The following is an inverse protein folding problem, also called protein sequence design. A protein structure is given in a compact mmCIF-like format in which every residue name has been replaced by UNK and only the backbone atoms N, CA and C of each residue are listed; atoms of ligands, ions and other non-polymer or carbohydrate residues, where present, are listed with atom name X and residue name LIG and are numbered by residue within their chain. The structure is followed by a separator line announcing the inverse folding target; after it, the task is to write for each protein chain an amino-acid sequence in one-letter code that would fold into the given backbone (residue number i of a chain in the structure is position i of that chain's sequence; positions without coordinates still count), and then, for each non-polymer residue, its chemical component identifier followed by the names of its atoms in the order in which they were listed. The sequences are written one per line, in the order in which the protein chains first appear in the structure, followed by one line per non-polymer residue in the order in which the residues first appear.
data_IF_968035655996
#
_entry.id   IF_968035655996
#
_cell.length_a   1.000
_cell.length_b   1.000
_cell.length_c   1.000
_cell.angle_alpha   90.00
_cell.angle_beta   90.00
_cell.angle_gamma   90.00
#
_symmetry.space_group_name_H-M   'P 1'
#
loop_
_entity.id
_entity.type
_entity.pdbx_description
1 polymer ?
#
# COMPACT_ATOMS: atom_id res chain seq x y z
N UNK A 1 -24.51 -13.59 21.03
CA UNK A 1 -23.53 -12.81 20.30
C UNK A 1 -24.05 -12.05 19.29
N UNK A 2 -24.34 -10.83 19.38
CA UNK A 2 -24.50 -10.27 17.84
C UNK A 2 -23.55 -10.09 17.00
N UNK A 3 -23.61 -10.28 15.69
CA UNK A 3 -22.31 -9.48 14.92
C UNK A 3 -22.06 -8.73 14.93
N UNK A 4 -22.39 -7.33 15.69
CA UNK A 4 -21.62 -5.96 16.14
C UNK A 4 -20.63 -6.32 17.62
N UNK A 5 -21.36 -7.09 18.37
CA UNK A 5 -20.24 -7.45 19.62
C UNK A 5 -19.20 -8.41 18.65
N UNK A 6 -19.40 -9.65 17.97
CA UNK A 6 -18.48 -10.49 17.54
C UNK A 6 -16.70 -9.53 16.94
N UNK A 7 -17.51 -8.42 15.93
CA UNK A 7 -16.81 -7.72 15.75
C UNK A 7 -15.99 -6.26 16.19
N UNK A 8 -16.10 -5.70 17.27
CA UNK A 8 -16.29 -5.23 18.23
C UNK A 8 -14.80 -6.06 18.92
N UNK A 9 -15.33 -7.39 19.08
CA UNK A 9 -14.34 -8.17 19.88
C UNK A 9 -12.74 -8.27 19.13
N UNK A 10 -13.38 -8.57 17.82
CA UNK A 10 -12.12 -8.58 16.87
C UNK A 10 -11.13 -7.27 16.76
N UNK A 11 -11.95 -6.23 16.77
CA UNK A 11 -11.87 -4.96 16.79
C UNK A 11 -10.43 -4.50 17.45
N UNK A 12 -11.23 -4.78 18.83
CA UNK A 12 -10.43 -4.87 19.41
C UNK A 12 -8.90 -5.61 20.02
N UNK A 13 -9.23 -6.88 19.49
CA UNK A 13 -7.64 -7.53 19.55
C UNK A 13 -7.04 -6.77 18.47
N UNK A 14 -7.25 -7.31 17.50
CA UNK A 14 -6.64 -7.25 16.20
C UNK A 14 -5.71 -5.81 16.00
N UNK A 15 -6.89 -4.53 15.97
CA UNK A 15 -6.35 -3.71 15.51
C UNK A 15 -4.77 -3.34 15.83
N UNK A 16 -4.39 -2.87 16.94
CA UNK A 16 -2.98 -3.00 17.52
C UNK A 16 -1.72 -3.26 16.41
N UNK A 17 -2.29 -4.23 16.25
CA UNK A 17 -1.28 -5.43 15.48
C UNK A 17 -1.33 -5.08 13.85
N UNK A 18 -2.55 -5.07 13.53
CA UNK A 18 -3.13 -4.44 12.37
C UNK A 18 -2.10 -2.73 11.74
N UNK A 19 -2.90 -2.13 12.79
CA UNK A 19 -2.39 -0.48 12.51
C UNK A 19 -0.59 -1.03 12.58
N UNK A 20 0.10 -1.53 13.54
CA UNK A 20 1.44 -1.76 13.76
C UNK A 20 2.21 -2.29 12.01
N UNK A 21 1.17 -3.38 11.91
CA UNK A 21 1.85 -4.15 10.39
C UNK A 21 1.20 -3.16 9.04
N UNK A 22 0.46 -1.90 8.91
CA UNK A 22 0.36 -1.29 7.73
C UNK A 22 1.34 -0.29 7.61
N UNK A 23 0.89 0.51 9.25
CA UNK A 23 2.30 1.29 8.85
C UNK A 23 3.62 1.40 8.89
N UNK A 24 4.19 0.09 9.42
CA UNK A 24 4.97 -0.60 8.98
C UNK A 24 5.36 -0.58 7.44
N UNK A 25 4.67 -0.71 6.68
CA UNK A 25 4.85 -1.03 4.94
C UNK A 25 4.75 0.35 3.93
N UNK A 26 3.66 1.32 5.00
CA UNK A 26 3.59 2.62 4.17
C UNK A 26 3.33 3.73 4.64
N UNK A 27 4.11 3.86 5.86
CA UNK A 27 4.29 4.84 7.36
C UNK A 27 2.92 5.61 7.38
N UNK A 28 2.77 5.81 8.78
CA UNK A 28 1.91 6.45 9.52
C UNK A 28 0.34 6.55 9.10
N UNK A 29 0.35 7.67 7.78
CA UNK A 29 -0.83 8.28 7.91
C UNK A 29 -1.76 7.37 6.53
N UNK A 30 -0.92 6.86 5.95
CA UNK A 30 -1.51 5.61 4.68
C UNK A 30 -1.60 4.60 5.76
N UNK A 31 -0.58 4.14 6.41
CA UNK A 31 -1.26 2.76 7.59
C UNK A 31 -2.40 2.96 7.98
N UNK A 32 -2.97 4.24 8.79
CA UNK A 32 -4.26 4.53 9.48
C UNK A 32 -5.27 4.28 8.33
N UNK A 33 -5.29 4.75 7.18
CA UNK A 33 -6.01 4.10 6.37
C UNK A 33 -6.59 3.14 5.85
N UNK A 34 -5.26 2.43 5.78
CA UNK A 34 -5.26 0.87 4.90
C UNK A 34 -6.11 -0.03 6.04
N UNK A 35 -5.35 0.62 7.55
CA UNK A 35 -6.24 -0.23 8.52
C UNK A 35 -7.55 -0.15 8.98
N UNK A 36 -8.20 0.99 8.35
CA UNK A 36 -9.69 1.66 8.20
C UNK A 36 -10.30 0.40 7.16
N UNK A 37 -9.79 1.10 6.43
CA UNK A 37 -10.04 -0.54 5.48
C UNK A 37 -9.84 -1.62 5.71
N UNK A 38 -9.26 -2.17 5.85
CA UNK A 38 -9.00 -3.71 6.26
C UNK A 38 -10.12 -3.88 7.58
N UNK A 39 -10.34 -3.40 8.17
CA UNK A 39 -11.84 -3.45 9.16
C UNK A 39 -12.92 -3.28 8.57
N UNK A 40 -13.28 -2.45 7.37
CA UNK A 40 -14.07 -2.34 6.95
C UNK A 40 -14.49 -3.82 5.90
N UNK A 41 -13.58 -4.38 5.43
CA UNK A 41 -13.88 -5.43 4.74
C UNK A 41 -14.05 -6.34 5.69
N UNK A 42 -13.37 -6.96 7.05
CA UNK A 42 -13.94 -7.32 7.86
C UNK A 42 -15.52 -7.14 8.58
N UNK A 43 -15.87 -6.12 8.16
CA UNK A 43 -17.04 -5.89 8.72
C UNK A 43 -18.43 -6.41 7.74
N UNK A 44 -17.97 -6.47 6.09
CA UNK A 44 -18.38 -6.73 4.86
C UNK A 44 -18.43 -8.41 5.06
N UNK A 45 -17.23 -9.00 5.43
CA UNK A 45 -16.86 -10.04 5.33
C UNK A 45 -16.99 -11.36 6.61
N UNK A 46 -18.03 -10.52 8.24
CA UNK A 46 -17.79 -11.06 9.37
C UNK A 46 -17.99 -12.52 9.04
N UNK A 47 -18.54 -13.10 8.29
CA UNK A 47 -18.47 -14.54 8.36
C UNK A 47 -17.85 -15.42 7.61
N UNK A 48 -17.01 -15.43 6.81
CA UNK A 48 -16.20 -15.72 5.78
C UNK A 48 -14.20 -15.51 7.14
N UNK A 49 -14.70 -14.56 8.34
CA UNK A 49 -12.81 -14.69 8.77
C UNK A 49 -12.60 -16.10 9.70
N UNK A 50 -11.50 -16.41 9.86
CA UNK A 50 -11.35 -17.67 10.28
C UNK A 50 -10.61 -17.44 11.73
N UNK A 51 -10.77 -18.79 12.36
CA UNK A 51 -9.88 -18.54 13.79
C UNK A 51 -8.70 -19.32 13.53
N UNK A 52 -7.50 -18.42 14.02
CA UNK A 52 -7.65 -16.84 14.70
C UNK A 52 -7.65 -16.03 13.14
N UNK A 53 -8.27 -14.99 13.52
CA UNK A 53 -8.45 -13.78 12.43
C UNK A 53 -7.24 -12.99 12.19
N UNK A 54 -6.56 -12.73 12.85
CA UNK A 54 -5.09 -11.99 12.47
C UNK A 54 -4.49 -12.21 11.17
N UNK A 55 -4.12 -13.35 10.81
CA UNK A 55 -3.38 -13.74 9.36
C UNK A 55 -4.74 -13.52 8.35
N UNK A 56 -5.29 -13.36 8.53
CA UNK A 56 -6.64 -12.77 7.54
C UNK A 56 -6.47 -11.86 7.28
N UNK A 57 -6.73 -10.74 8.38
CA UNK A 57 -6.54 -9.55 8.59
C UNK A 57 -5.46 -8.79 7.85
N UNK A 58 -4.44 -9.88 8.51
CA UNK A 58 -2.72 -8.86 7.50
C UNK A 58 -2.75 -9.38 6.09
N UNK A 59 -3.69 -10.58 5.98
CA UNK A 59 -3.64 -10.36 4.51
C UNK A 59 -4.61 -9.68 3.50
N UNK A 60 -5.64 -9.04 4.14
CA UNK A 60 -6.45 -8.24 3.55
C UNK A 60 -5.30 -6.79 3.48
N UNK A 61 -4.92 -6.12 4.71
CA UNK A 61 -3.94 -5.27 4.53
C UNK A 61 -2.75 -5.19 3.92
N UNK A 62 -1.96 -6.66 3.65
CA UNK A 62 -1.04 -6.58 2.57
C UNK A 62 -2.09 -6.25 0.58
N UNK A 63 -3.14 -6.90 1.03
CA UNK A 63 -3.70 -6.97 -0.77
C UNK A 63 -4.03 -5.38 -0.71
N UNK A 64 -4.31 -4.31 0.38
CA UNK A 64 -5.13 -3.10 -0.10
C UNK A 64 -3.25 -2.45 -0.50
N UNK A 65 -2.70 -2.83 0.58
CA UNK A 65 -1.09 -2.25 0.50
C UNK A 65 -0.75 -2.34 -0.99
N UNK A 66 -0.69 -3.75 -2.02
CA UNK A 66 -0.44 -3.69 -3.04
C UNK A 66 -1.24 -3.39 -4.18
N UNK A 67 -2.82 -3.04 -3.94
CA UNK A 67 -3.54 -2.12 -5.06
C UNK A 67 -2.61 -0.77 -5.07
N UNK A 68 -3.24 -0.30 -3.41
CA UNK A 68 -1.94 1.26 -3.76
C UNK A 68 -1.11 1.48 -4.52
N UNK A 69 -0.05 0.62 -4.10
CA UNK A 69 1.38 0.95 -5.25
C UNK A 69 1.77 0.40 -5.99
N UNK A 70 0.39 -0.32 -6.86
CA UNK A 70 0.12 -0.66 -8.19
C UNK A 70 -0.61 0.48 -8.61
N UNK A 71 -1.27 1.60 -8.02
CA UNK A 71 -2.48 2.43 -8.48
C UNK A 71 -1.08 3.47 -8.70
N UNK A 72 -0.31 3.70 -7.69
CA UNK A 72 0.72 4.74 -7.76
C UNK A 72 1.51 4.57 -8.82
N UNK A 73 2.56 3.26 -8.93
CA UNK A 73 3.04 2.68 -10.18
C UNK A 73 2.09 3.06 -11.52
N UNK A 74 0.98 2.91 -12.14
CA UNK A 74 0.34 3.25 -12.87
C UNK A 74 0.33 4.74 -13.04
N UNK A 75 0.23 5.32 -12.14
CA UNK A 75 -0.08 6.91 -12.50
C UNK A 75 1.16 7.25 -12.44
N UNK A 76 2.21 6.96 -11.97
CA UNK A 76 3.80 7.68 -12.39
C UNK A 76 4.13 7.04 -14.04
N UNK A 77 3.76 5.73 -14.39
CA UNK A 77 3.79 5.30 -15.76
C UNK A 77 2.71 5.84 -16.89
N UNK A 78 2.16 6.57 -16.37
CA UNK A 78 0.98 7.14 -17.12
C UNK A 78 1.80 9.16 -17.24
N UNK A 79 2.08 9.31 -16.22
CA UNK A 79 2.62 10.84 -16.47
C UNK A 79 4.41 10.69 -17.18
N UNK A 80 4.89 9.52 -17.14
CA UNK A 80 5.98 9.17 -17.87
C UNK A 80 6.12 9.50 -19.42
N UNK A 81 4.64 8.65 -19.71
CA UNK A 81 4.30 8.40 -21.25
C UNK A 81 4.24 9.84 -21.63
N UNK A 82 2.97 10.53 -20.84
CA UNK A 82 2.59 11.91 -21.13
C UNK A 82 3.73 13.15 -21.35
N UNK A 83 4.66 13.29 -20.42
CA UNK A 83 6.12 13.91 -20.28
C UNK A 83 6.63 13.08 -21.77
N UNK A 84 7.03 12.23 -22.03
CA UNK A 84 7.50 11.69 -23.27
C UNK A 84 6.90 12.12 -24.24
N UNK A 85 5.50 12.18 -24.32
CA UNK A 85 4.51 12.59 -25.94
C UNK A 85 5.35 14.50 -25.67
N UNK A 86 4.97 15.05 -24.63
CA UNK A 86 5.83 16.31 -25.08
C UNK A 86 6.67 16.19 -25.14
N UNK A 87 8.30 16.01 -24.71
CA UNK A 87 9.38 15.78 -25.01
C UNK A 87 9.47 15.51 -26.48
N UNK A 88 8.87 14.54 -27.38
CA UNK A 88 8.42 14.02 -28.58
C UNK A 88 7.96 14.59 -29.84
N UNK A 89 6.64 15.63 -29.32
CA UNK A 89 6.25 16.29 -29.84
C UNK A 89 6.79 17.80 -30.25
N UNK A 90 8.05 18.06 -30.15
CA UNK A 90 8.58 19.15 -30.05
C UNK A 90 8.08 20.55 -29.20
N UNK A 91 7.28 20.35 -28.58
CA UNK A 91 6.80 21.38 -27.73
C UNK A 91 8.62 22.07 -26.40
N UNK A 92 8.88 23.11 -27.42
CA UNK A 92 10.12 23.66 -26.65
C UNK A 92 10.02 24.37 -25.41
N UNK A 93 10.34 23.10 -24.16
CA UNK A 93 10.17 23.44 -23.07
C UNK A 93 11.68 23.54 -22.68
N UNK A 94 12.50 25.24 -22.43
CA UNK A 94 13.08 25.12 -21.87
C UNK A 94 13.65 24.43 -20.55
N UNK A 95 15.09 23.62 -20.03
CA UNK A 95 16.28 24.10 -19.16
C UNK A 95 15.32 23.49 -17.36
N UNK A 96 14.38 22.05 -17.45
CA UNK A 96 14.34 21.97 -16.07
C UNK A 96 14.79 20.41 -16.45
N UNK A 97 14.97 19.80 -17.26
CA UNK A 97 14.93 18.14 -17.78
C UNK A 97 16.34 17.10 -17.05
N UNK A 98 17.05 18.00 -16.86
CA UNK A 98 18.91 16.77 -16.51
C UNK A 98 18.80 16.59 -15.28
N UNK A 99 18.07 17.10 -14.46
CA UNK A 99 18.02 16.55 -13.21
C UNK A 99 17.19 16.00 -12.43
N UNK A 100 15.94 15.82 -13.03
CA UNK A 100 14.46 14.91 -12.58
C UNK A 100 14.72 13.82 -13.19
N UNK A 101 15.39 13.38 -13.93
CA UNK A 101 15.28 11.56 -14.88
C UNK A 101 16.44 11.49 -14.04
N UNK A 102 17.32 11.41 -13.58
CA UNK A 102 18.53 10.44 -12.48
C UNK A 102 17.72 10.11 -11.04
N UNK A 103 16.91 11.19 -10.75
CA UNK A 103 16.21 10.72 -9.42
C UNK A 103 14.68 9.73 -9.91
N UNK A 104 14.28 10.45 -11.01
CA UNK A 104 13.06 9.48 -11.40
C UNK A 104 13.65 7.99 -11.63
N UNK A 105 14.88 7.94 -12.61
CA UNK A 105 15.18 6.26 -12.24
C UNK A 105 15.47 5.86 -10.97
N UNK A 106 16.43 6.30 -10.55
CA UNK A 106 16.71 5.33 -9.05
C UNK A 106 15.71 5.60 -8.37
N UNK A 107 14.25 6.09 -8.31
CA UNK A 107 13.53 5.93 -7.58
C UNK A 107 12.79 4.83 -7.98
N UNK A 108 12.33 4.16 -9.42
CA UNK A 108 11.94 3.41 -10.16
C UNK A 108 12.73 2.00 -9.83
N UNK A 109 13.95 2.24 -9.98
CA UNK A 109 15.19 1.48 -9.40
C UNK A 109 15.11 0.65 -8.16
N UNK A 110 14.51 1.64 -7.26
CA UNK A 110 14.16 1.74 -5.37
C UNK A 110 12.72 0.72 -5.80
N UNK A 111 11.75 1.17 -6.60
CA UNK A 111 10.41 0.44 -6.88
C UNK A 111 10.46 -1.27 -7.58
N UNK A 112 11.25 -1.72 -7.65
CA UNK A 112 11.59 -2.69 -8.25
C UNK A 112 11.97 -3.85 -7.20
N UNK A 113 12.16 -2.76 -5.65
CA UNK A 113 12.85 -4.01 -4.99
C UNK A 113 11.68 -5.23 -4.77
N UNK A 114 11.54 -6.52 -4.20
CA UNK A 114 10.92 -7.23 -3.99
C UNK A 114 10.07 -7.27 -3.14
N UNK A 115 8.56 -7.40 -2.73
CA UNK A 115 7.97 -7.70 -1.49
C UNK A 115 8.55 -8.37 -0.58
N UNK A 116 9.09 -9.41 -1.02
CA UNK A 116 9.72 -10.85 0.18
C UNK A 116 10.94 -10.03 0.60
N UNK A 117 11.84 -9.25 0.51
CA UNK A 117 13.06 -8.90 1.12
C UNK A 117 12.69 -7.96 2.11
N UNK A 118 11.35 -6.99 1.92
CA UNK A 118 10.79 -6.15 3.27
C UNK A 118 10.08 -7.23 4.64
N UNK A 119 9.70 -8.47 4.07
CA UNK A 119 9.09 -8.80 4.92
C UNK A 119 10.02 -9.73 5.94
N UNK A 120 11.11 -10.17 5.86
CA UNK A 120 11.76 -10.70 6.19
C UNK A 120 12.49 -10.01 7.65
N UNK A 121 12.61 -8.71 7.10
CA UNK A 121 12.89 -7.38 8.11
C UNK A 121 12.19 -7.08 9.27
N UNK A 122 10.75 -7.41 9.17
CA UNK A 122 9.62 -7.03 9.72
C UNK A 122 9.13 -7.95 10.99
N UNK A 123 9.81 -8.71 10.65
CA UNK A 123 9.63 -10.24 12.04
C UNK A 123 10.33 -10.44 12.32
N UNK A 124 11.30 -9.87 12.44
CA UNK A 124 12.67 -10.15 13.03
C UNK A 124 12.89 -9.01 14.46
N UNK A 125 12.32 -7.62 13.73
CA UNK A 125 12.56 -7.01 15.33
C UNK A 125 11.58 -6.92 16.58
#
# INVERSE_FOLDING_TARGET
MTDAQRFRDLYEECHPRVLAYATGLVGRQVGEDITSETFTVAWRRMRDIPTPPLPWLLGVARNLTRELRRRDGRQYALAAREAQRIITSGAQVEDVAAGVTERAVALQALAGLSAADRELLTLVA
#
